data_IF_134432590350
#
_entry.id   IF_134432590350
#
_cell.length_a   1.000
_cell.length_b   1.000
_cell.length_c   1.000
_cell.angle_alpha   90.00
_cell.angle_beta   90.00
_cell.angle_gamma   90.00
#
_symmetry.space_group_name_H-M   'P 1'
#
loop_
_entity.id
_entity.type
_entity.pdbx_description
1 polymer ?
#
# COMPACT_ATOMS: atom_id res chain seq x y z
N UNK A 1 20.87 -3.10 -0.45
CA UNK A 1 20.05 -1.99 -0.07
C UNK A 1 18.65 -2.50 -0.11
N UNK A 2 17.59 -1.75 0.33
CA UNK A 2 15.81 -1.66 0.35
C UNK A 2 14.82 -0.69 -0.29
N UNK A 3 14.21 -1.51 -1.33
CA UNK A 3 13.13 -0.80 -1.79
C UNK A 3 11.79 -1.11 -1.40
N UNK A 4 11.20 -0.45 -1.69
CA UNK A 4 9.28 0.04 -1.20
C UNK A 4 9.04 0.35 -2.32
N UNK A 5 8.18 0.14 -2.99
CA UNK A 5 7.40 0.15 -3.75
C UNK A 5 5.98 0.35 -3.77
N UNK A 6 4.84 0.99 -4.36
CA UNK A 6 3.34 1.29 -4.11
C UNK A 6 2.60 1.32 -5.27
N UNK A 7 1.78 0.50 -5.75
CA UNK A 7 1.66 0.47 -7.11
C UNK A 7 0.10 0.51 -6.79
N UNK A 8 -0.61 1.38 -7.78
CA UNK A 8 -2.27 1.56 -7.36
C UNK A 8 -2.38 0.55 -8.45
N UNK A 9 -3.58 -0.53 -8.31
CA UNK A 9 -4.08 -1.51 -9.46
C UNK A 9 -5.26 -1.62 -8.92
N UNK A 10 -6.17 -1.14 -10.21
CA UNK A 10 -7.67 -1.65 -9.89
C UNK A 10 -7.71 -3.24 -10.04
N UNK A 11 -8.30 -3.73 -8.73
CA UNK A 11 -8.31 -4.55 -8.32
C UNK A 11 -10.43 -5.44 -8.79
N UNK A 12 -10.90 -6.18 -9.20
CA UNK A 12 -11.96 -6.47 -8.92
C UNK A 12 -12.37 -7.78 -8.22
N UNK A 13 -13.57 -7.10 -6.93
CA UNK A 13 -13.43 -8.15 -6.26
C UNK A 13 -14.66 -7.57 -6.08
N UNK A 14 -15.95 -8.27 -6.59
CA UNK A 14 -17.43 -7.69 -6.70
C UNK A 14 -17.56 -6.34 -7.38
N UNK A 15 -17.17 -5.37 -6.53
CA UNK A 15 -16.57 -4.10 -7.15
C UNK A 15 -15.36 -3.70 -7.65
N UNK A 16 -15.12 -2.93 -8.85
CA UNK A 16 -13.71 -2.35 -9.15
C UNK A 16 -13.39 -1.42 -8.50
N UNK A 17 -12.46 -1.75 -7.45
CA UNK A 17 -11.82 -0.21 -6.34
C UNK A 17 -10.22 -0.24 -6.81
N UNK A 18 -9.90 1.17 -6.70
CA UNK A 18 -8.17 1.52 -6.59
C UNK A 18 -7.32 0.55 -5.79
N UNK A 19 -6.99 -0.34 -5.16
CA UNK A 19 -5.85 -0.68 -4.50
C UNK A 19 -4.46 -0.49 -4.38
N UNK A 20 -3.61 -0.15 -3.51
CA UNK A 20 -2.40 -0.39 -3.51
C UNK A 20 -1.51 -1.37 -2.73
N UNK A 21 -1.19 -1.83 -4.16
CA UNK A 21 0.26 -3.20 -3.58
C UNK A 21 1.26 -2.67 -3.69
N UNK A 22 1.66 -3.29 -2.33
CA UNK A 22 3.21 -2.72 -2.03
C UNK A 22 4.16 -3.46 -2.08
N UNK A 23 5.40 -3.77 -2.53
CA UNK A 23 6.47 -4.95 -3.02
C UNK A 23 7.63 -4.15 -2.13
N UNK A 24 8.13 -4.89 -1.25
CA UNK A 24 9.70 -5.22 -0.37
C UNK A 24 10.76 -5.75 -1.42
N UNK A 25 11.84 -5.06 -1.95
CA UNK A 25 12.74 -5.50 -2.67
C UNK A 25 14.65 -5.47 -1.69
N UNK A 26 14.77 -6.34 -1.80
CA UNK A 26 16.62 -6.63 -1.25
C UNK A 26 17.21 -6.65 -2.75
N UNK A 27 18.53 -5.44 -2.19
CA UNK A 27 19.49 -5.78 -3.06
C UNK A 27 20.83 -5.85 -2.66
N UNK A 28 21.75 -7.04 -2.81
CA UNK A 28 22.90 -7.71 -2.07
C UNK A 28 23.35 -6.41 -3.03
N UNK A 29 25.12 -6.83 -1.82
CA UNK A 29 26.04 -5.87 -2.57
C UNK A 29 26.91 -6.56 -3.84
N UNK A 30 26.90 -7.43 -4.31
CA UNK A 30 26.70 -8.20 -5.33
C UNK A 30 25.79 -7.96 -6.52
N UNK A 31 24.86 -7.03 -6.38
CA UNK A 31 23.49 -6.62 -7.23
C UNK A 31 22.38 -7.72 -7.46
N UNK A 32 22.39 -8.99 -6.09
CA UNK A 32 21.75 -10.10 -6.51
C UNK A 32 20.52 -9.33 -6.19
N UNK A 33 18.60 -9.35 -7.07
CA UNK A 33 17.76 -8.80 -6.09
C UNK A 33 16.58 -9.78 -5.76
N UNK A 34 15.67 -9.73 -4.65
CA UNK A 34 15.11 -10.54 -4.27
C UNK A 34 13.77 -9.66 -3.49
N UNK A 35 12.73 -10.24 -3.76
CA UNK A 35 11.59 -9.83 -3.53
C UNK A 35 11.28 -10.65 -2.23
N UNK A 36 10.99 -9.41 -0.90
CA UNK A 36 10.86 -10.45 0.13
C UNK A 36 9.42 -10.52 0.50
N UNK A 37 8.65 -9.40 0.01
CA UNK A 37 7.18 -9.42 0.41
C UNK A 37 6.47 -8.63 -0.22
N UNK A 38 5.47 -9.24 -0.78
CA UNK A 38 4.29 -8.05 -1.45
C UNK A 38 3.19 -8.32 -0.53
N UNK A 39 2.20 -7.14 -0.34
CA UNK A 39 0.61 -7.06 0.34
C UNK A 39 -0.02 -6.26 -1.12
N UNK A 40 -1.04 -6.53 -0.58
CA UNK A 40 -2.17 -5.58 -1.61
C UNK A 40 -2.77 -4.78 0.02
N UNK A 41 -3.19 -3.64 -0.11
CA UNK A 41 -3.60 -2.67 0.97
C UNK A 41 -4.86 -2.76 0.20
N UNK A 42 -5.82 -2.01 1.92
CA UNK A 42 -6.57 -1.90 1.23
C UNK A 42 -7.39 -0.83 0.80
N UNK A 43 -6.98 -0.15 0.16
CA UNK A 43 -7.11 1.25 -0.13
C UNK A 43 -7.68 2.70 0.72
N UNK A 44 -7.05 2.83 2.13
CA UNK A 44 -6.86 3.79 2.90
C UNK A 44 -8.15 4.82 2.65
N UNK A 45 -9.28 4.91 2.70
CA UNK A 45 -9.77 6.40 3.31
C UNK A 45 -9.04 6.46 4.36
N UNK A 46 -8.03 7.49 4.07
CA UNK A 46 -7.73 8.84 4.77
C UNK A 46 -9.08 8.88 5.50
N UNK A 47 -9.27 8.84 6.78
CA UNK A 47 -10.86 9.13 7.77
C UNK A 47 -10.13 10.47 7.99
N UNK A 48 -10.43 11.61 7.45
CA UNK A 48 -10.59 13.30 8.09
C UNK A 48 -10.79 12.93 9.13
N UNK A 49 -10.36 12.53 10.64
CA UNK A 49 -10.76 12.45 11.89
C UNK A 49 -11.45 13.34 12.14
N UNK A 50 -12.79 13.93 12.39
CA UNK A 50 -13.86 14.61 12.63
C UNK A 50 -13.43 16.16 12.61
N UNK A 51 -14.08 16.76 12.37
CA UNK A 51 -14.86 17.90 12.54
C UNK A 51 -15.67 17.82 13.77
N UNK A 52 -15.70 18.35 14.83
CA UNK A 52 -16.31 19.53 15.52
C UNK A 52 -17.47 18.70 16.25
N UNK A 53 -17.49 18.32 17.17
CA UNK A 53 -18.88 18.80 18.07
C UNK A 53 -18.66 18.52 19.55
N UNK A 54 -18.60 19.66 19.75
CA UNK A 54 -18.81 19.84 21.06
C UNK A 54 -20.09 19.82 22.00
N UNK A 55 -20.56 18.69 23.03
CA UNK A 55 -21.80 18.71 22.93
C UNK A 55 -21.95 19.95 24.15
N UNK A 56 -23.04 20.26 24.63
CA UNK A 56 -23.56 21.54 24.83
C UNK A 56 -24.12 20.61 26.36
#
# INVERSE_FOLDING_TARGET
>A
MLFVDAIHVKIRDGQVANRPVYVVMAVTVEGHRDILGIWAGDGGEARSSGGRSSPS
#
